data_IF_261739061696
#
_entry.id   IF_261739061696
#
_cell.length_a   1.000
_cell.length_b   1.000
_cell.length_c   1.000
_cell.angle_alpha   90.00
_cell.angle_beta   90.00
_cell.angle_gamma   90.00
#
_symmetry.space_group_name_H-M   'P 1'
#
loop_
_entity.id
_entity.type
_entity.pdbx_description
1 polymer ?
#
# COMPACT_ATOMS: atom_id res chain seq x y z
N UNK A 1 -12.26 11.51 -53.96
CA UNK A 1 -13.93 10.83 -54.39
C UNK A 1 -14.39 9.85 -53.02
N UNK A 2 -14.74 10.75 -51.82
CA UNK A 2 -15.28 9.94 -50.64
C UNK A 2 -16.28 9.32 -50.98
N UNK A 3 -16.55 7.95 -50.68
CA UNK A 3 -18.01 6.87 -50.13
C UNK A 3 -18.52 6.88 -49.37
N UNK A 4 -19.90 7.15 -49.02
CA UNK A 4 -21.09 7.04 -48.22
C UNK A 4 -20.70 6.90 -47.32
N UNK A 5 -21.31 7.64 -46.21
CA UNK A 5 -21.85 7.40 -45.06
C UNK A 5 -22.87 7.15 -44.52
N UNK A 6 -24.05 6.56 -44.14
CA UNK A 6 -25.42 5.79 -43.93
C UNK A 6 -25.27 6.22 -42.44
N UNK A 7 -26.32 7.27 -41.99
CA UNK A 7 -26.62 7.97 -41.35
C UNK A 7 -28.09 6.86 -40.58
N UNK A 8 -27.75 5.90 -39.84
CA UNK A 8 -28.63 5.60 -38.98
C UNK A 8 -29.08 6.27 -37.11
N UNK A 9 -30.06 6.54 -37.54
CA UNK A 9 -30.69 7.69 -35.99
C UNK A 9 -31.35 6.65 -35.24
N UNK A 10 -30.78 6.59 -34.41
CA UNK A 10 -31.65 5.48 -32.94
C UNK A 10 -31.86 7.07 -31.77
N UNK A 11 -33.40 6.62 -31.50
CA UNK A 11 -34.02 7.50 -30.70
C UNK A 11 -34.30 6.91 -29.44
N UNK A 12 -33.30 7.45 -28.07
CA UNK A 12 -33.96 7.20 -26.81
C UNK A 12 -35.02 8.04 -26.19
N UNK A 13 -36.02 6.67 -25.72
CA UNK A 13 -36.45 8.12 -25.11
C UNK A 13 -36.77 8.37 -23.32
N UNK A 14 -36.76 9.46 -23.13
CA UNK A 14 -36.66 9.68 -21.58
C UNK A 14 -37.49 9.35 -20.62
N UNK A 15 -37.20 8.82 -19.34
CA UNK A 15 -38.10 8.57 -18.70
C UNK A 15 -37.43 8.66 -17.12
N UNK A 16 -38.41 9.86 -17.17
CA UNK A 16 -38.53 10.67 -15.61
C UNK A 16 -38.49 10.11 -14.54
N UNK A 17 -37.98 9.75 -13.22
CA UNK A 17 -38.11 9.15 -12.03
C UNK A 17 -38.30 9.82 -11.11
N UNK A 18 -39.70 10.09 -10.38
CA UNK A 18 -39.87 11.39 -9.44
C UNK A 18 -38.76 10.67 -8.04
N UNK A 19 -39.08 11.88 -7.40
CA UNK A 19 -38.54 11.81 -5.92
C UNK A 19 -39.32 11.33 -5.04
N UNK A 20 -40.01 10.83 -4.31
CA UNK A 20 -41.10 10.92 -2.85
C UNK A 20 -39.99 10.20 -1.92
N UNK A 21 -39.84 11.45 -1.13
CA UNK A 21 -39.69 10.99 0.76
C UNK A 21 -41.62 10.79 1.13
N UNK A 22 -41.58 10.51 2.28
CA UNK A 22 -42.03 11.09 2.88
C UNK A 22 -41.32 9.99 4.61
N UNK A 23 -41.04 11.26 5.53
CA UNK A 23 -41.42 11.19 7.06
C UNK A 23 -42.91 11.12 7.77
N UNK A 24 -43.31 9.30 8.12
CA UNK A 24 -44.58 9.35 8.02
C UNK A 24 -44.57 7.27 8.72
N UNK A 25 -44.04 7.96 9.71
CA UNK A 25 -44.30 6.23 10.76
C UNK A 25 -43.76 6.44 12.11
N UNK A 26 -44.75 7.81 12.90
CA UNK A 26 -44.94 7.62 14.28
C UNK A 26 -46.54 7.28 14.40
N UNK A 27 -46.48 6.52 15.48
CA UNK A 27 -47.77 6.20 16.74
C UNK A 27 -47.94 4.48 16.44
N UNK A 28 -48.46 4.09 18.09
CA UNK A 28 -48.51 2.44 17.95
C UNK A 28 -47.74 1.73 18.75
N UNK A 29 -47.13 1.56 19.17
CA UNK A 29 -48.10 0.28 20.53
C UNK A 29 -47.22 0.59 21.67
N UNK A 30 -48.19 1.23 22.69
CA UNK A 30 -47.52 0.92 24.60
C UNK A 30 -48.00 -0.23 25.39
N UNK A 31 -47.29 -0.13 26.17
CA UNK A 31 -47.88 -1.05 27.34
C UNK A 31 -47.60 -2.27 27.39
N UNK A 32 -46.50 -3.16 28.11
CA UNK A 32 -46.46 -3.37 29.32
C UNK A 32 -44.70 -4.08 29.85
N UNK A 33 -44.17 -3.38 30.36
CA UNK A 33 -43.36 -4.39 31.42
C UNK A 33 -43.39 -4.83 32.86
N UNK A 34 -43.38 -5.55 33.05
CA UNK A 34 -43.10 -6.15 34.24
C UNK A 34 -41.91 -6.85 34.65
N UNK A 35 -40.84 -6.65 35.36
CA UNK A 35 -39.47 -6.93 35.90
C UNK A 35 -39.63 -8.52 35.37
N UNK A 36 -38.12 -8.90 34.68
CA UNK A 36 -37.71 -9.76 34.52
C UNK A 36 -36.22 -9.45 34.86
N UNK A 37 -35.38 -9.15 36.04
CA UNK A 37 -33.82 -9.57 35.96
C UNK A 37 -33.38 -10.28 35.06
N UNK A 38 -32.33 -9.62 33.52
CA UNK A 38 -32.03 -10.41 33.04
C UNK A 38 -30.81 -10.27 33.67
N UNK A 39 -30.27 -11.43 34.15
CA UNK A 39 -28.77 -12.19 33.60
C UNK A 39 -27.66 -11.33 33.07
N UNK A 40 -26.68 -10.69 32.96
CA UNK A 40 -26.21 -10.01 32.37
C UNK A 40 -25.36 -11.50 31.52
N UNK A 41 -25.24 -11.95 30.68
CA UNK A 41 -24.32 -12.53 29.94
C UNK A 41 -23.16 -11.91 29.85
N UNK A 42 -22.38 -11.81 30.40
CA UNK A 42 -20.51 -10.67 30.38
C UNK A 42 -20.55 -11.94 28.87
N UNK A 43 -21.01 -11.35 27.48
CA UNK A 43 -20.07 -11.36 26.43
C UNK A 43 -18.64 -11.39 26.68
N UNK A 44 -17.97 -12.41 27.00
CA UNK A 44 -16.65 -12.60 26.64
C UNK A 44 -16.10 -11.60 25.54
N UNK A 45 -15.34 -10.66 25.81
CA UNK A 45 -14.71 -10.20 24.19
C UNK A 45 -13.92 -11.05 23.25
N UNK A 46 -15.08 -11.80 22.92
CA UNK A 46 -13.85 -12.92 21.38
C UNK A 46 -13.09 -12.22 21.04
N UNK A 47 -11.88 -13.24 21.22
CA UNK A 47 -10.55 -12.57 21.14
C UNK A 47 -11.13 -12.69 19.37
N UNK A 48 -10.33 -10.95 18.70
CA UNK A 48 -10.70 -10.63 17.53
C UNK A 48 -9.74 -11.51 17.29
N UNK A 49 -10.05 -12.17 15.58
CA UNK A 49 -9.49 -12.89 15.00
C UNK A 49 -8.08 -12.32 14.04
N UNK A 50 -6.90 -12.66 14.67
CA UNK A 50 -5.68 -12.32 13.57
C UNK A 50 -5.60 -12.29 12.33
N UNK A 51 -5.26 -11.31 11.57
CA UNK A 51 -4.77 -11.21 10.11
C UNK A 51 -4.30 -12.69 9.77
N UNK A 52 -3.01 -13.09 10.50
CA UNK A 52 -2.49 -14.26 10.16
C UNK A 52 -3.53 -15.94 10.21
N UNK A 53 -4.47 -15.15 11.44
CA UNK A 53 -5.86 -16.16 11.52
C UNK A 53 -6.75 -16.17 10.09
N UNK A 54 -7.31 -14.92 10.30
CA UNK A 54 -7.80 -14.05 9.10
C UNK A 54 -7.21 -15.23 7.48
N UNK A 55 -5.68 -15.40 7.34
CA UNK A 55 -4.92 -15.92 5.63
C UNK A 55 -5.18 -17.27 6.25
N UNK A 56 -5.53 -17.86 7.11
CA UNK A 56 -5.71 -19.19 7.38
C UNK A 56 -4.52 -20.02 7.89
N UNK A 57 -3.54 -19.43 8.48
CA UNK A 57 -2.63 -19.59 9.36
C UNK A 57 -2.92 -19.78 10.91
N UNK A 58 -1.97 -20.75 10.95
CA UNK A 58 -2.62 -20.71 13.00
C UNK A 58 -2.23 -19.64 13.80
N UNK A 59 -2.88 -19.60 14.83
CA UNK A 59 -2.44 -18.35 15.33
C UNK A 59 -1.42 -18.72 16.17
N UNK A 60 -0.44 -17.55 16.05
CA UNK A 60 0.86 -17.35 16.94
C UNK A 60 1.94 -17.62 15.26
N UNK A 61 1.24 -18.25 14.17
CA UNK A 61 2.05 -17.95 12.97
C UNK A 61 3.42 -17.13 12.74
N UNK A 62 4.31 -17.25 12.30
CA UNK A 62 5.49 -15.79 11.94
C UNK A 62 5.30 -15.47 10.30
N UNK A 63 4.36 -14.73 9.29
CA UNK A 63 3.93 -14.52 8.43
C UNK A 63 4.73 -13.03 7.74
N UNK A 64 5.28 -13.56 6.45
CA UNK A 64 6.31 -12.87 5.96
C UNK A 64 5.75 -12.26 4.92
N UNK A 65 6.04 -10.69 4.07
CA UNK A 65 5.56 -9.99 3.45
C UNK A 65 6.66 -9.55 2.84
N UNK A 66 7.59 -9.72 1.85
CA UNK A 66 8.58 -8.91 1.65
C UNK A 66 8.49 -8.02 0.00
N UNK A 67 8.18 -7.12 0.33
CA UNK A 67 8.04 -5.37 -0.67
C UNK A 67 9.42 -4.81 -1.08
N UNK A 68 9.37 -5.09 -1.96
CA UNK A 68 10.02 -4.61 -3.00
C UNK A 68 10.11 -2.95 -3.19
N UNK A 69 10.25 -1.52 -2.97
CA UNK A 69 9.93 -0.34 -2.70
C UNK A 69 10.19 -0.19 -4.33
N UNK A 70 9.70 1.16 -4.73
CA UNK A 70 10.53 1.95 -5.74
C UNK A 70 11.03 1.45 -7.54
N UNK A 71 9.69 0.35 -7.36
CA UNK A 71 9.51 -0.22 -8.56
C UNK A 71 9.47 1.20 -9.44
N UNK A 72 10.11 1.59 -11.36
CA UNK A 72 9.62 2.63 -11.75
C UNK A 72 10.96 4.01 -11.27
N UNK A 73 11.35 3.88 -9.87
CA UNK A 73 12.36 4.83 -9.74
C UNK A 73 13.62 5.06 -10.92
N UNK A 74 14.11 4.09 -11.18
CA UNK A 74 15.61 3.59 -12.00
C UNK A 74 15.25 2.44 -13.16
N UNK A 75 15.94 2.57 -14.11
CA UNK A 75 16.13 1.58 -14.82
C UNK A 75 16.71 0.27 -13.90
N UNK A 76 17.83 0.94 -12.60
CA UNK A 76 18.75 -0.07 -11.76
C UNK A 76 17.28 -0.75 -11.02
N UNK A 77 16.73 0.27 -10.45
CA UNK A 77 15.43 -0.40 -9.77
C UNK A 77 14.62 -1.45 -10.77
N UNK A 78 13.96 -1.19 -11.57
CA UNK A 78 13.15 -1.74 -12.05
C UNK A 78 14.09 -3.12 -12.60
N UNK A 79 15.55 -3.65 -12.91
CA UNK A 79 15.96 -4.70 -12.96
C UNK A 79 16.03 -5.80 -11.88
N UNK A 80 16.59 -5.32 -10.91
CA UNK A 80 16.76 -5.60 -9.73
C UNK A 80 15.30 -6.15 -8.66
N UNK A 81 14.37 -5.49 -8.81
CA UNK A 81 13.06 -5.71 -8.51
C UNK A 81 12.30 -6.92 -9.07
N UNK A 82 12.05 -6.81 -10.51
CA UNK A 82 11.44 -7.82 -11.12
C UNK A 82 12.98 -8.98 -11.27
N UNK A 83 13.93 -8.96 -11.10
CA UNK A 83 15.16 -10.04 -10.39
C UNK A 83 13.94 -10.94 -9.37
N UNK A 84 14.02 -10.19 -7.97
CA UNK A 84 14.31 -10.60 -6.65
C UNK A 84 12.11 -10.77 -6.52
N UNK A 85 11.60 -10.45 -7.23
CA UNK A 85 9.98 -10.93 -7.94
C UNK A 85 9.99 -12.07 -8.78
N UNK A 86 10.89 -12.48 -9.56
CA UNK A 86 10.98 -13.82 -10.71
C UNK A 86 11.90 -14.67 -10.22
N UNK A 87 12.83 -14.52 -9.55
CA UNK A 87 14.14 -15.67 -9.42
C UNK A 87 14.54 -15.48 -7.94
N UNK A 88 13.67 -14.26 -7.36
CA UNK A 88 14.61 -14.20 -6.05
C UNK A 88 13.49 -14.21 -5.16
N UNK A 89 13.29 -13.92 -3.59
CA UNK A 89 12.69 -13.89 -2.53
C UNK A 89 11.81 -12.82 -2.07
N UNK A 90 11.19 -12.33 -3.31
CA UNK A 90 10.67 -10.75 -2.97
C UNK A 90 9.02 -11.46 -3.46
N UNK A 91 8.23 -11.06 -2.26
CA UNK A 91 7.07 -11.17 -2.52
C UNK A 91 5.51 -9.88 -3.20
N UNK A 92 6.17 -9.20 -2.95
CA UNK A 92 5.19 -7.96 -3.68
C UNK A 92 6.20 -7.32 -4.27
N UNK A 93 6.10 -5.69 -4.98
CA UNK A 93 6.63 -4.78 -5.42
C UNK A 93 5.99 -3.49 -5.39
N UNK A 94 6.25 -2.15 -4.68
CA UNK A 94 5.76 -0.81 -5.42
C UNK A 94 5.87 -0.01 -6.82
N UNK A 95 4.62 0.21 -7.33
CA UNK A 95 5.47 1.16 -8.23
C UNK A 95 5.50 2.75 -7.84
N UNK A 96 6.32 3.37 -8.27
CA UNK A 96 6.13 4.89 -8.42
C UNK A 96 6.11 5.40 -9.68
N UNK A 97 4.56 6.05 -9.42
CA UNK A 97 3.95 5.94 -11.08
C UNK A 97 4.42 7.65 -11.77
N UNK A 98 4.63 8.63 -10.50
CA UNK A 98 5.58 9.74 -11.61
C UNK A 98 7.04 9.86 -11.62
N UNK A 99 7.57 8.53 -11.18
CA UNK A 99 9.06 8.15 -11.37
C UNK A 99 9.62 7.86 -12.97
N UNK A 100 10.69 8.37 -13.04
CA UNK A 100 11.13 8.44 -14.92
C UNK A 100 11.37 7.26 -15.37
N UNK A 101 11.02 6.27 -14.75
CA UNK A 101 11.47 5.06 -15.25
C UNK A 101 9.83 3.84 -15.49
N UNK A 102 8.78 4.76 -14.56
CA UNK A 102 7.75 3.55 -14.12
C UNK A 102 6.94 3.43 -15.51
N UNK A 103 6.89 3.66 -16.55
CA UNK A 103 6.67 3.38 -17.63
C UNK A 103 7.83 2.19 -18.05
N UNK A 104 8.95 2.04 -18.59
CA UNK A 104 9.61 0.96 -18.38
C UNK A 104 9.00 -0.25 -17.79
N UNK A 105 9.01 0.04 -16.48
CA UNK A 105 8.37 -0.91 -15.59
C UNK A 105 6.97 -1.42 -16.32
N UNK A 106 6.14 -0.91 -16.00
CA UNK A 106 5.05 -1.07 -16.83
C UNK A 106 4.78 -2.04 -18.17
N UNK A 107 5.97 -1.94 -19.20
CA UNK A 107 6.15 -2.50 -20.37
C UNK A 107 6.79 -3.48 -19.76
N UNK A 108 7.67 -3.82 -19.01
CA UNK A 108 8.18 -5.10 -18.50
C UNK A 108 7.62 -6.03 -17.42
N UNK A 109 5.80 -5.59 -16.87
CA UNK A 109 4.49 -6.04 -16.22
C UNK A 109 4.37 -7.47 -16.52
N UNK A 110 4.35 -8.86 -16.07
CA UNK A 110 3.89 -10.16 -16.23
C UNK A 110 2.88 -10.58 -15.21
N UNK A 111 2.03 -9.60 -14.59
CA UNK A 111 1.05 -9.99 -13.49
C UNK A 111 2.12 -10.44 -12.10
N UNK A 112 2.30 -9.92 -12.09
CA UNK A 112 3.35 -9.67 -10.27
C UNK A 112 2.12 -9.18 -9.35
N UNK A 113 2.58 -9.31 -8.45
CA UNK A 113 2.04 -8.72 -7.53
C UNK A 113 2.71 -7.14 -6.60
N UNK A 114 1.47 -6.30 -7.43
CA UNK A 114 2.30 -4.69 -7.41
C UNK A 114 1.63 -3.51 -7.02
N UNK A 115 1.50 -3.32 -5.98
CA UNK A 115 1.04 -1.83 -5.40
C UNK A 115 1.64 -0.78 -5.78
N UNK A 116 1.28 0.38 -5.55
CA UNK A 116 1.29 1.80 -5.92
C UNK A 116 1.86 2.24 -5.22
N UNK A 117 3.20 2.99 -5.00
CA UNK A 117 3.97 3.85 -4.20
C UNK A 117 3.35 5.32 -4.22
N UNK A 118 2.56 5.66 -3.15
CA UNK A 118 2.07 6.86 -3.60
C UNK A 118 3.46 7.87 -3.30
N UNK A 119 3.93 9.14 -4.15
CA UNK A 119 4.73 9.59 -3.65
C UNK A 119 4.14 11.29 -3.75
N UNK A 120 4.46 11.71 -2.48
CA UNK A 120 3.99 13.77 -2.57
C UNK A 120 5.68 14.39 -2.66
N UNK A 121 6.86 13.40 -2.84
CA UNK A 121 7.59 14.23 -2.31
C UNK A 121 9.31 13.44 -3.32
N UNK A 122 10.09 14.09 -3.30
CA UNK A 122 10.99 14.06 -4.05
C UNK A 122 12.49 14.32 -3.72
N UNK A 123 12.51 13.17 -2.83
CA UNK A 123 14.44 14.14 -1.62
C UNK A 123 15.58 14.32 -2.52
N UNK A 124 15.67 13.49 -3.32
CA UNK A 124 16.85 13.69 -4.18
C UNK A 124 17.01 15.04 -5.06
N UNK A 125 18.15 15.52 -4.85
CA UNK A 125 19.04 17.08 -5.58
C UNK A 125 18.62 16.69 -7.08
N UNK A 126 19.43 15.42 -7.90
CA UNK A 126 20.13 15.50 -8.81
C UNK A 126 18.39 14.58 -9.79
N UNK A 127 17.72 14.11 -9.15
CA UNK A 127 17.04 12.90 -9.48
C UNK A 127 15.34 12.83 -9.40
N UNK A 128 14.58 13.83 -10.26
CA UNK A 128 13.36 14.01 -9.46
C UNK A 128 12.95 13.72 -10.03
N UNK A 129 11.04 13.37 -9.39
CA UNK A 129 9.95 13.33 -10.20
C UNK A 129 9.02 14.26 -10.10
N UNK A 130 7.74 14.76 -11.20
CA UNK A 130 6.96 15.68 -10.44
C UNK A 130 5.68 15.27 -10.17
N UNK A 131 4.57 16.14 -9.65
CA UNK A 131 2.37 15.51 -10.00
C UNK A 131 2.68 15.14 -11.04
N UNK A 132 1.67 14.52 -11.92
CA UNK A 132 1.40 13.98 -12.77
C UNK A 132 -0.31 14.65 -13.26
N UNK A 133 -0.68 15.33 -11.96
CA UNK A 133 -1.88 16.22 -12.40
C UNK A 133 -1.52 17.50 -12.47
N UNK A 134 -2.69 18.29 -12.43
CA UNK A 134 -2.04 20.32 -12.26
C UNK A 134 -2.53 20.62 -10.68
N UNK A 135 -1.27 20.27 -10.03
CA UNK A 135 -1.28 20.32 -8.44
C UNK A 135 -0.10 21.64 -8.25
N UNK A 136 -0.19 22.56 -8.25
CA UNK A 136 0.50 23.93 -7.66
C UNK A 136 1.53 23.54 -6.39
N UNK A 137 0.37 23.23 -5.62
CA UNK A 137 1.03 23.30 -4.11
C UNK A 137 1.53 22.11 -3.80
N UNK A 138 1.64 21.06 -5.03
CA UNK A 138 2.55 19.79 -4.62
C UNK A 138 3.97 20.10 -5.74
N UNK A 139 4.05 20.89 -5.93
CA UNK A 139 5.22 21.62 -6.38
C UNK A 139 6.60 22.62 -5.78
N UNK A 140 7.82 22.32 -5.71
CA UNK A 140 8.66 22.59 -5.03
C UNK A 140 9.49 24.01 -5.70
N UNK A 141 8.79 24.43 -6.91
CA UNK A 141 9.39 25.53 -7.95
C UNK A 141 10.32 25.04 -8.79
N UNK A 142 10.90 23.88 -8.03
CA UNK A 142 12.43 23.92 -8.95
C UNK A 142 11.72 22.53 -10.39
N UNK A 143 10.54 22.35 -10.67
CA UNK A 143 10.01 21.43 -11.40
C UNK A 143 9.22 19.78 -11.06
N UNK A 144 9.56 19.91 -9.69
CA UNK A 144 8.92 18.36 -9.56
C UNK A 144 8.29 18.85 -7.75
N UNK A 145 7.91 17.29 -7.24
CA UNK A 145 7.54 17.47 -5.94
C UNK A 145 8.54 18.26 -4.68
N UNK A 146 7.86 19.05 -3.78
CA UNK A 146 8.88 19.26 -2.39
C UNK A 146 9.61 17.98 -2.20
N UNK A 147 10.76 18.22 -1.23
CA UNK A 147 11.74 17.60 -1.00
C UNK A 147 11.61 16.65 0.70
N UNK A 148 11.04 17.65 1.31
CA UNK A 148 11.06 16.92 2.69
C UNK A 148 9.40 16.59 2.69
N UNK A 149 8.99 15.84 3.85
CA UNK A 149 7.67 15.60 4.58
C UNK A 149 6.92 16.77 4.59
N UNK A 150 7.89 17.32 5.70
CA UNK A 150 7.23 18.79 6.40
C UNK A 150 7.07 20.00 5.68
N UNK A 151 7.54 19.97 4.22
CA UNK A 151 7.27 21.37 2.96
C UNK A 151 5.85 20.55 2.56
N UNK A 152 5.28 19.38 2.72
CA UNK A 152 4.46 18.34 2.01
C UNK A 152 3.04 18.72 2.98
N UNK A 153 3.67 19.07 4.33
CA UNK A 153 2.58 18.98 5.41
C UNK A 153 2.30 20.53 5.85
N UNK A 154 3.16 21.03 5.49
CA UNK A 154 2.82 22.43 5.71
C UNK A 154 2.14 23.13 4.38
N UNK A 155 2.36 22.88 3.26
CA UNK A 155 2.08 23.49 1.86
C UNK A 155 0.95 22.70 1.06
N UNK A 156 0.53 21.71 1.40
CA UNK A 156 0.10 20.64 0.10
C UNK A 156 -1.49 20.92 0.51
N UNK A 157 -1.98 21.10 -0.72
CA UNK A 157 -3.72 21.29 -0.61
C UNK A 157 -4.00 19.84 -0.66
N UNK A 158 -5.36 19.37 0.35
CA UNK A 158 -5.55 17.89 0.18
C UNK A 158 -6.37 17.93 -0.75
N UNK A 159 -7.25 18.58 -1.49
CA UNK A 159 -7.86 18.29 -2.57
C UNK A 159 -7.11 17.96 -3.82
N UNK A 160 -5.43 19.01 -4.08
CA UNK A 160 -4.77 18.65 -4.66
C UNK A 160 -3.93 17.10 -4.68
N UNK A 161 -3.91 16.35 -3.29
CA UNK A 161 -3.52 15.34 -2.68
C UNK A 161 -4.31 14.52 -3.21
N UNK A 162 -5.48 14.34 -3.16
CA UNK A 162 -6.26 13.61 -3.31
C UNK A 162 -6.75 12.78 -4.90
N UNK A 163 -6.54 14.04 -5.84
CA UNK A 163 -6.48 14.09 -6.80
C UNK A 163 -5.28 13.43 -7.94
N UNK A 164 -4.37 13.93 -7.29
CA UNK A 164 -2.51 13.35 -7.74
C UNK A 164 -2.59 11.83 -7.25
N UNK A 165 -3.03 11.12 -6.08
CA UNK A 165 -3.08 9.90 -5.42
C UNK A 165 -4.41 9.06 -6.01
N UNK A 166 -5.08 9.74 -6.74
CA UNK A 166 -6.47 8.67 -7.64
C UNK A 166 -5.39 8.63 -8.44
N UNK A 167 -5.14 9.85 -9.26
CA UNK A 167 -4.44 9.64 -10.68
C UNK A 167 -3.44 8.66 -11.14
N UNK A 168 -2.36 8.68 -9.85
CA UNK A 168 -1.09 7.60 -9.68
C UNK A 168 -2.03 6.31 -10.03
N UNK A 169 -3.09 6.30 -9.15
CA UNK A 169 -3.36 4.45 -9.05
C UNK A 169 -3.94 4.51 -10.31
N UNK A 170 -5.18 5.35 -10.90
CA UNK A 170 -5.76 5.12 -12.43
C UNK A 170 -4.70 5.01 -13.19
N UNK A 171 -3.91 5.71 -13.22
CA UNK A 171 -2.19 5.33 -14.16
C UNK A 171 -1.67 4.27 -13.97
N UNK A 172 -1.75 3.71 -12.88
CA UNK A 172 -0.60 2.15 -12.94
C UNK A 172 -2.25 1.48 -13.83
N UNK A 173 -3.14 1.21 -13.01
CA UNK A 173 -4.41 0.60 -13.65
C UNK A 173 -4.24 0.72 -15.02
N UNK A 174 -4.36 1.85 -15.88
CA UNK A 174 -4.86 2.29 -17.03
C UNK A 174 -3.46 1.49 -18.02
N UNK A 175 -2.40 1.61 -17.02
CA UNK A 175 -0.89 0.85 -17.53
C UNK A 175 -0.71 -0.82 -17.88
N UNK A 176 -1.86 -1.55 -17.79
CA UNK A 176 -2.00 -2.76 -17.27
C UNK A 176 -1.96 -3.19 -15.51
N UNK A 177 -1.24 -2.79 -14.80
CA UNK A 177 -1.06 -3.21 -13.45
C UNK A 177 -2.45 -3.63 -12.42
N UNK A 178 -1.74 -5.04 -12.25
CA UNK A 178 -3.72 -5.44 -11.21
C UNK A 178 -3.12 -4.93 -9.87
N UNK A 179 -3.24 -3.36 -9.49
CA UNK A 179 -3.03 -3.20 -8.08
C UNK A 179 -3.19 -3.93 -7.22
N UNK A 180 -2.03 -4.07 -6.41
CA UNK A 180 -2.44 -5.16 -5.00
C UNK A 180 -2.96 -4.19 -3.78
N UNK A 181 -1.86 -3.14 -3.50
CA UNK A 181 -2.30 -2.14 -2.03
C UNK A 181 -1.73 -1.04 -1.99
N UNK A 182 -1.57 -0.29 -1.67
CA UNK A 182 -1.17 1.15 -1.49
C UNK A 182 0.15 1.12 -0.52
N UNK A 183 0.62 2.05 -0.51
CA UNK A 183 2.01 2.07 0.13
C UNK A 183 2.58 3.79 -0.24
N UNK A 184 3.50 4.60 1.24
CA UNK A 184 4.01 5.91 0.35
C UNK A 184 5.20 6.19 0.99
N UNK A 185 5.57 6.74 -0.01
CA UNK A 185 7.17 7.36 -0.11
C UNK A 185 7.90 7.57 0.54
N UNK A 186 8.78 7.40 1.24
CA UNK A 186 9.82 7.90 2.60
C UNK A 186 8.69 7.82 3.97
N UNK A 187 7.85 6.63 4.14
CA UNK A 187 6.75 6.63 4.95
C UNK A 187 6.25 7.59 5.94
N UNK A 188 6.37 9.11 4.80
CA UNK A 188 6.12 10.39 5.87
C UNK A 188 4.40 10.89 5.74
N UNK A 189 3.96 10.94 4.85
CA UNK A 189 2.20 11.11 4.84
C UNK A 189 1.56 10.73 5.60
N UNK A 190 1.07 9.80 5.45
CA UNK A 190 0.89 8.82 6.72
C UNK A 190 0.72 9.45 7.84
N UNK A 191 1.94 9.90 8.71
CA UNK A 191 1.92 10.39 10.06
C UNK A 191 1.30 11.81 9.90
N UNK A 192 0.78 12.44 9.39
CA UNK A 192 0.11 13.91 9.61
C UNK A 192 -1.71 12.65 9.41
N UNK A 193 -2.34 13.16 10.46
CA UNK A 193 -4.23 12.87 10.86
C UNK A 193 -4.47 13.60 9.17
N UNK A 194 -4.50 14.55 8.78
CA UNK A 194 -5.79 14.81 7.57
C UNK A 194 -4.67 14.52 6.12
N UNK A 195 -3.53 13.52 6.27
CA UNK A 195 -3.50 12.95 5.03
C UNK A 195 -3.49 11.41 5.10
N UNK A 196 -3.69 10.88 6.37
CA UNK A 196 -3.76 9.42 6.54
C UNK A 196 -5.51 9.67 6.32
N UNK A 197 -6.37 10.52 6.15
CA UNK A 197 -8.17 10.30 6.02
C UNK A 197 -7.63 9.79 4.54
N UNK A 198 -6.87 11.09 3.82
CA UNK A 198 -7.53 10.80 2.15
C UNK A 198 -6.49 9.44 1.66
N UNK A 199 -5.44 9.31 2.58
CA UNK A 199 -5.40 8.02 2.10
C UNK A 199 -6.23 6.68 2.69
N UNK A 200 -6.65 6.94 3.51
CA UNK A 200 -7.35 5.11 3.45
C UNK A 200 -9.12 5.88 2.93
N UNK A 201 -9.01 6.88 2.85
CA UNK A 201 -10.19 7.05 1.58
C UNK A 201 -10.25 6.10 0.28
N UNK A 202 -8.59 6.60 -0.20
CA UNK A 202 -8.43 6.23 -0.95
C UNK A 202 -8.25 4.64 -1.35
N UNK A 203 -7.58 3.90 0.04
CA UNK A 203 -8.00 2.50 0.00
C UNK A 203 -9.21 1.79 0.13
N UNK A 204 -10.04 2.82 0.62
CA UNK A 204 -11.57 2.55 1.00
C UNK A 204 -11.96 2.36 -0.53
N UNK A 205 -12.16 2.99 -1.20
CA UNK A 205 -13.17 3.38 -2.15
C UNK A 205 -12.52 2.38 -3.60
N UNK A 206 -11.19 1.77 -3.31
CA UNK A 206 -10.63 1.04 -4.25
C UNK A 206 -9.92 -0.45 -3.55
N UNK A 207 -10.72 -0.42 -2.25
CA UNK A 207 -10.93 -1.88 -1.55
C UNK A 207 -9.41 -2.30 -1.72
N UNK A 208 -8.31 -1.60 -1.35
CA UNK A 208 -7.12 -2.03 -1.24
C UNK A 208 -6.48 -2.17 0.03
N UNK A 209 -5.65 -2.87 0.35
CA UNK A 209 -4.80 -2.85 1.42
C UNK A 209 -3.90 -1.95 1.53
N UNK A 210 -3.55 -1.63 2.85
CA UNK A 210 -2.28 -0.51 2.96
C UNK A 210 -1.52 -0.89 3.89
N UNK A 211 0.03 -0.58 3.23
CA UNK A 211 1.23 -0.48 4.28
C UNK A 211 0.75 0.58 5.87
N UNK A 212 0.83 -0.08 6.91
CA UNK A 212 1.32 0.63 8.00
C UNK A 212 2.19 0.93 9.23
N UNK A 213 2.31 1.43 9.84
CA UNK A 213 3.67 1.22 11.13
C UNK A 213 2.82 0.77 11.79
N UNK A 214 4.59 -0.20 12.43
CA UNK A 214 3.63 -0.97 13.98
C UNK A 214 2.81 -0.03 14.88
N UNK A 215 2.12 -0.65 15.83
CA UNK A 215 1.08 -0.44 16.96
C UNK A 215 2.14 0.59 17.96
N UNK A 216 3.62 -0.10 18.34
CA UNK A 216 4.33 0.92 18.84
C UNK A 216 4.79 2.03 18.55
N UNK A 217 4.58 2.54 17.05
CA UNK A 217 4.99 3.63 16.39
C UNK A 217 3.51 4.86 17.09
N UNK A 218 2.50 4.03 17.15
CA UNK A 218 1.32 5.35 17.42
C UNK A 218 1.48 6.54 18.59
N UNK A 219 2.25 6.31 19.53
CA UNK A 219 2.71 7.06 20.40
C UNK A 219 3.83 8.15 19.82
N UNK A 220 4.87 8.07 18.86
CA UNK A 220 5.35 8.85 18.07
C UNK A 220 4.77 9.74 17.19
N UNK A 221 3.69 9.06 16.79
CA UNK A 221 3.33 9.39 15.53
C UNK A 221 1.80 10.45 16.05
N UNK A 222 0.91 9.91 17.16
CA UNK A 222 0.38 11.37 18.31
C UNK A 222 -1.23 10.77 17.90
N UNK A 223 -1.63 9.54 17.01
CA UNK A 223 -2.93 9.46 16.92
C UNK A 223 -3.28 8.11 16.52
N UNK A 224 -4.49 7.42 16.78
CA UNK A 224 -4.53 6.23 16.76
C UNK A 224 -4.82 5.53 15.20
N UNK A 225 -4.01 5.38 14.31
CA UNK A 225 -4.08 5.27 13.10
C UNK A 225 -4.20 3.66 12.73
N UNK A 226 -4.30 2.63 13.95
CA UNK A 226 -4.24 1.33 13.45
C UNK A 226 -6.02 1.14 13.92
N UNK A 227 -6.57 1.87 14.49
CA UNK A 227 -8.27 2.37 15.17
C UNK A 227 -9.12 2.41 14.44
N UNK A 228 -8.43 3.41 13.66
CA UNK A 228 -8.79 3.99 12.19
C UNK A 228 -9.20 3.49 11.40
N UNK A 229 -7.83 2.80 10.96
CA UNK A 229 -7.88 2.28 9.40
C UNK A 229 -8.77 0.61 10.01
N UNK A 230 -8.60 0.22 11.13
CA UNK A 230 -9.54 -0.75 11.60
C UNK A 230 -10.75 -0.67 11.28
N UNK A 231 -11.31 0.37 11.62
CA UNK A 231 -13.15 1.08 12.34
C UNK A 231 -13.21 1.21 10.50
N UNK A 232 -12.61 1.38 9.76
CA UNK A 232 -13.24 1.49 8.14
C UNK A 232 -12.73 -0.33 7.39
N UNK A 233 -12.41 -1.01 7.89
CA UNK A 233 -12.32 -2.05 7.47
C UNK A 233 -10.89 -2.47 6.63
N UNK A 234 -10.08 -1.63 6.75
CA UNK A 234 -9.14 -1.22 6.11
C UNK A 234 -7.86 -2.43 6.25
N UNK A 235 -7.51 -3.48 5.63
CA UNK A 235 -6.51 -4.37 6.08
C UNK A 235 -4.75 -3.85 5.57
N UNK A 236 -4.13 -4.02 6.73
CA UNK A 236 -2.63 -4.20 6.76
C UNK A 236 -1.70 -4.97 7.74
N UNK A 237 -0.63 -4.79 6.98
CA UNK A 237 0.57 -5.79 8.04
C UNK A 237 0.91 -5.67 9.29
N UNK A 238 0.71 -6.39 10.99
CA UNK A 238 0.83 -5.97 11.78
C UNK A 238 2.26 -5.00 11.71
N UNK A 239 3.36 -5.06 11.45
CA UNK A 239 4.40 -4.27 11.65
C UNK A 239 5.16 -4.10 10.31
N UNK A 240 5.89 -3.26 10.32
CA UNK A 240 6.62 -3.10 8.96
C UNK A 240 8.30 -2.76 9.30
N UNK A 241 9.42 -3.67 8.74
CA UNK A 241 10.14 -3.55 9.31
C UNK A 241 11.43 -3.72 8.02
N UNK A 242 12.43 -2.76 7.87
CA UNK A 242 13.46 -2.63 7.03
C UNK A 242 14.30 -3.34 6.92
N UNK A 243 14.96 -4.41 5.41
CA UNK A 243 15.34 -5.73 5.57
C UNK A 243 16.77 -5.23 6.42
N UNK A 244 17.87 -3.89 5.74
CA UNK A 244 18.89 -3.60 6.47
C UNK A 244 18.86 -3.36 8.12
N UNK A 245 17.90 -3.37 8.47
CA UNK A 245 17.69 -3.07 10.21
C UNK A 245 17.46 -4.31 10.59
N UNK A 246 16.38 -5.16 10.00
CA UNK A 246 16.48 -6.28 10.01
C UNK A 246 17.87 -7.07 10.54
N UNK A 247 18.81 -7.38 9.50
CA UNK A 247 19.89 -8.32 9.66
C UNK A 247 21.09 -7.37 9.83
N UNK A 248 20.80 -6.37 10.63
CA UNK A 248 22.25 -5.20 11.48
C UNK A 248 22.92 -5.67 12.10
N UNK A 249 22.02 -6.57 12.85
CA UNK A 249 22.51 -6.67 14.10
C UNK A 249 22.73 -8.02 14.40
N UNK A 250 21.84 -9.36 13.86
CA UNK A 250 21.70 -10.51 13.62
C UNK A 250 23.11 -11.28 12.95
N UNK A 251 23.49 -13.00 13.93
CA UNK A 251 24.75 -13.03 13.43
C UNK A 251 24.52 -13.82 12.32
N UNK A 252 23.46 -14.57 12.43
CA UNK A 252 23.07 -14.84 10.85
C UNK A 252 21.50 -14.63 10.49
N UNK A 253 21.40 -14.83 9.16
CA UNK A 253 19.92 -13.62 8.73
C UNK A 253 19.05 -14.84 9.42
N UNK A 254 18.87 -16.14 9.75
CA UNK A 254 18.09 -16.89 10.26
C UNK A 254 17.35 -16.46 11.88
N UNK A 255 18.69 -15.82 12.45
CA UNK A 255 18.40 -15.50 13.81
C UNK A 255 17.60 -14.42 14.07
N UNK A 256 17.82 -12.99 13.25
CA UNK A 256 17.18 -12.60 12.76
C UNK A 256 15.07 -12.93 12.21
N UNK A 257 15.17 -13.43 11.49
CA UNK A 257 13.59 -14.35 11.23
C UNK A 257 13.36 -14.70 12.24
N UNK A 258 14.07 -15.50 13.25
CA UNK A 258 13.43 -16.11 14.43
C UNK A 258 13.34 -15.23 15.62
N UNK A 259 13.74 -14.14 15.81
CA UNK A 259 13.28 -13.02 16.66
C UNK A 259 12.08 -12.09 16.00
N UNK A 260 11.60 -12.36 15.13
CA UNK A 260 10.49 -11.44 14.75
C UNK A 260 9.36 -11.71 15.75
N UNK A 261 8.29 -11.02 16.25
CA UNK A 261 6.86 -11.93 16.65
C UNK A 261 5.96 -12.33 15.46
N UNK A 262 5.32 -13.44 16.64
CA UNK A 262 4.66 -13.89 15.71
C UNK A 262 3.39 -12.66 15.01
N UNK A 263 2.37 -12.82 14.26
CA UNK A 263 1.52 -12.24 13.24
C UNK A 263 2.00 -11.78 11.96
N UNK A 264 1.67 -10.89 11.05
CA UNK A 264 2.35 -10.45 9.68
C UNK A 264 2.96 -9.57 9.73
N UNK A 265 4.40 -9.75 9.52
CA UNK A 265 5.51 -8.78 9.30
C UNK A 265 5.48 -8.18 7.46
N UNK A 266 5.60 -7.16 7.14
CA UNK A 266 6.31 -6.56 6.34
C UNK A 266 7.63 -6.63 6.32
N UNK A 267 8.10 -6.78 5.53
CA UNK A 267 9.26 -6.41 4.98
C UNK A 267 10.09 -5.66 3.82
N UNK A 268 10.33 -4.88 4.34
CA UNK A 268 10.43 -3.24 2.79
C UNK A 268 11.81 -3.78 2.54
N UNK A 269 12.28 -3.62 1.49
CA UNK A 269 13.41 -3.42 0.97
C UNK A 269 13.81 -1.93 -0.40
N UNK A 270 14.84 -1.59 -0.55
CA UNK A 270 15.17 -1.00 -2.10
C UNK A 270 15.93 -1.05 -3.06
N UNK A 271 16.10 -3.04 -3.56
CA UNK A 271 17.09 -3.62 -4.37
C UNK A 271 17.09 -2.29 -5.66
N UNK A 272 18.45 -2.20 -6.09
CA UNK A 272 18.61 -1.53 -7.23
C UNK A 272 20.58 -2.65 -7.93
N UNK A 273 20.11 -2.22 -8.98
CA UNK A 273 21.46 -3.11 -9.67
C UNK A 273 22.69 -2.01 -9.89
N UNK A 274 23.89 -2.17 -9.47
CA UNK A 274 25.17 -1.17 -9.64
C UNK A 274 25.07 -0.64 -10.72
N UNK A 275 24.83 0.57 -11.80
CA UNK A 275 24.84 1.29 -12.20
C UNK A 275 25.64 2.56 -12.09
N UNK A 276 26.23 3.06 -13.68
CA UNK A 276 26.52 4.63 -13.05
C UNK A 276 25.30 5.24 -13.29
N UNK A 277 24.60 5.14 -13.78
CA UNK A 277 22.90 5.77 -13.46
C UNK A 277 22.89 5.91 -11.92
N UNK A 278 22.40 4.63 -11.37
CA UNK A 278 22.20 4.98 -9.59
C UNK A 278 23.14 5.57 -8.97
N UNK A 279 24.57 5.24 -8.93
CA UNK A 279 25.83 5.88 -8.11
C UNK A 279 25.35 7.50 -8.54
N UNK A 280 24.85 7.88 -9.72
CA UNK A 280 25.12 9.40 -9.74
C UNK A 280 23.73 9.98 -9.43
N UNK A 281 22.32 9.23 -9.36
CA UNK A 281 21.47 9.45 -8.80
C UNK A 281 20.88 9.65 -7.65
N UNK A 282 21.28 8.77 -6.71
CA UNK A 282 21.14 8.05 -5.44
C UNK A 282 21.93 7.63 -4.74
N UNK A 283 22.32 8.80 -3.38
CA UNK A 283 23.49 8.58 -2.07
C UNK A 283 23.69 7.40 -1.60
N UNK A 284 22.41 6.21 -1.52
CA UNK A 284 22.78 5.34 -0.90
C UNK A 284 22.34 4.13 -1.75
N UNK A 285 23.01 4.51 -2.88
CA UNK A 285 22.91 3.43 -3.58
C UNK A 285 23.71 2.00 -3.51
N UNK A 286 24.62 1.99 -2.52
CA UNK A 286 25.44 0.79 -1.83
C UNK A 286 24.19 -0.22 -0.69
N UNK A 287 23.22 0.52 -0.29
CA UNK A 287 22.53 0.05 0.49
C UNK A 287 21.50 -0.85 -0.39
N UNK A 288 21.18 -0.04 -1.97
CA UNK A 288 20.29 -0.66 -2.76
C UNK A 288 20.46 -1.92 -3.29
N UNK A 289 22.10 -1.96 -3.68
CA UNK A 289 23.00 -2.65 -4.09
C UNK A 289 22.73 -4.07 -3.39
N UNK A 290 23.52 -3.85 -1.90
CA UNK A 290 22.98 -4.69 -1.12
C UNK A 290 21.51 -5.38 -0.74
N UNK A 291 20.49 -4.79 -0.98
CA UNK A 291 19.04 -4.94 -0.66
C UNK A 291 19.27 -5.81 -2.10
N UNK A 292 19.55 -5.63 -2.91
CA UNK A 292 19.87 -6.21 -4.50
C UNK A 292 20.73 -7.99 -4.58
N UNK A 293 21.78 -7.72 -3.71
CA UNK A 293 21.79 -9.13 -3.08
C UNK A 293 21.38 -10.20 -2.14
N UNK A 294 20.96 -9.27 -1.37
CA UNK A 294 20.02 -10.44 -0.52
C UNK A 294 18.68 -10.88 -0.70
N UNK A 295 18.04 -10.44 -1.91
CA UNK A 295 16.79 -10.68 -2.49
C UNK A 295 16.26 -11.02 -3.97
N UNK A 296 17.86 -10.71 -4.47
CA UNK A 296 17.69 -11.32 -6.20
C UNK A 296 17.95 -13.09 -6.28
N UNK A 297 17.91 -13.21 -7.50
CA UNK A 297 18.84 -14.26 -8.07
C UNK A 297 20.45 -14.80 -7.09
N UNK A 298 19.37 -16.06 -6.50
CA UNK A 298 20.68 -17.10 -5.79
C UNK A 298 20.77 -16.11 -4.25
N UNK A 299 19.80 -15.50 -3.92
CA UNK A 299 19.02 -14.52 -2.76
C UNK A 299 20.01 -15.72 -1.99
N UNK A 300 21.03 -15.14 -0.25
CA UNK A 300 21.26 -15.93 0.40
C UNK A 300 19.97 -16.19 1.64
N UNK A 301 18.90 -15.67 1.41
CA UNK A 301 17.75 -15.62 2.23
C UNK A 301 16.74 -17.04 1.88
N UNK A 302 16.89 -17.42 0.66
CA UNK A 302 16.33 -18.34 0.48
C UNK A 302 16.08 -19.87 1.20
N UNK A 303 17.20 -20.41 1.58
CA UNK A 303 16.96 -21.43 2.61
C UNK A 303 16.64 -20.88 3.98
N UNK A 304 16.58 -19.49 4.31
CA UNK A 304 16.01 -19.35 5.31
C UNK A 304 14.56 -19.15 5.39
N UNK A 305 14.13 -18.67 3.90
CA UNK A 305 12.28 -18.13 4.17
C UNK A 305 11.59 -20.04 3.90
N UNK A 306 12.75 -20.88 3.24
CA UNK A 306 12.25 -21.71 3.21
C UNK A 306 12.12 -23.28 3.94
N UNK A 307 12.83 -22.56 5.50
CA UNK A 307 12.95 -23.32 6.50
C UNK A 307 11.71 -23.32 7.38
N UNK A 308 11.12 -24.39 8.28
CA UNK A 308 10.12 -24.55 8.68
C UNK A 308 9.77 -23.14 9.73
N UNK A 309 8.42 -22.97 10.15
CA UNK A 309 7.78 -21.59 10.77
C UNK A 309 7.80 -20.46 10.33
N UNK A 310 8.44 -20.33 9.20
CA UNK A 310 7.89 -18.85 8.36
C UNK A 310 6.85 -19.24 7.18
N UNK A 311 6.57 -18.32 6.68
CA UNK A 311 5.66 -18.32 5.87
C UNK A 311 5.40 -16.95 4.78
N UNK A 312 5.73 -17.35 3.42
CA UNK A 312 5.57 -16.08 2.60
C UNK A 312 4.18 -15.37 2.29
N UNK A 313 3.58 -14.76 2.09
CA UNK A 313 2.50 -14.28 1.50
C UNK A 313 2.71 -12.88 1.22
N UNK A 314 1.90 -12.55 -0.67
CA UNK A 314 1.64 -11.64 -1.23
C UNK A 314 0.57 -10.55 -0.70
N UNK A 315 0.61 -9.09 -1.08
CA UNK A 315 -0.56 -7.94 -0.48
C UNK A 315 -1.65 -8.70 -1.62
N UNK A 316 -1.56 -9.45 -2.66
CA UNK A 316 -3.26 -10.14 -3.42
C UNK A 316 -4.09 -10.17 -2.46
N UNK A 317 -3.01 -11.81 -1.60
CA UNK A 317 -3.57 -12.24 -0.39
C UNK A 317 -4.67 -11.63 0.73
N UNK A 318 -3.88 -10.03 1.07
CA UNK A 318 -4.41 -9.18 1.55
C UNK A 318 -5.54 -8.47 1.10
N UNK A 319 -5.45 -8.44 -0.14
CA UNK A 319 -6.81 -7.59 -0.91
C UNK A 319 -7.50 -8.62 -1.10
N UNK A 320 -7.58 -9.94 -1.40
CA UNK A 320 -8.79 -10.75 -1.19
C UNK A 320 -9.45 -10.59 0.42
N UNK A 321 -8.47 -11.09 1.00
CA UNK A 321 -8.72 -11.04 2.49
C UNK A 321 -9.86 -9.84 2.69
N UNK A 322 -9.94 -8.25 1.87
CA UNK A 322 -10.47 -7.16 2.60
C UNK A 322 -11.40 -7.48 1.54
N UNK A 323 -11.69 -8.06 0.25
CA UNK A 323 -12.85 -7.78 -0.77
C UNK A 323 -13.67 -9.03 -0.17
N UNK A 324 -13.29 -10.05 0.35
CA UNK A 324 -14.26 -11.22 1.23
C UNK A 324 -15.35 -10.79 2.09
N UNK A 325 -16.18 -10.81 1.65
CA UNK A 325 -17.59 -10.48 2.63
C UNK A 325 -17.18 -11.44 4.00
N UNK A 326 -16.85 -10.68 5.14
CA UNK A 326 -17.39 -10.78 6.51
C UNK A 326 -18.15 -12.28 6.98
N UNK A 327 -17.90 -12.93 7.07
CA UNK A 327 -19.01 -14.02 7.37
C UNK A 327 -19.32 -13.68 8.99
#
# INVERSE_FOLDING_TARGET
>A
MASSSDSGSVSWARRSCRCTTPSELRRRVGRRARGRTSARCERQPGALVTIVERLGFVAGAKVLLICCDELGFSHASNVAVYDALRAGTASSASLMVPAPWARGAAAAYRGEDVGVHLTLNAELDLYRWAPITQAPSLLDGEGGFPRTVEDVWEHADLDEVRREWRAQVERAIYWGFDVSHLDAHLCGVELKPEFFDVYLELAEDLCLPVRLPGLDEEPRVGFPFRELAAERGIVAPDRVVTLSTLLADAPAPRDAFDALPAGLTEIRAQPAIDTPELRAAAPDWPARVADQQWLGSGSPLASVLAADGLHVVGYRELRQLMREPVR
#
